data_IF_842407837203
#
_entry.id   IF_842407837203
#
_cell.length_a   1.000
_cell.length_b   1.000
_cell.length_c   1.000
_cell.angle_alpha   90.00
_cell.angle_beta   90.00
_cell.angle_gamma   90.00
#
_symmetry.space_group_name_H-M   'P 1'
#
loop_
_entity.id
_entity.type
_entity.pdbx_description
1 polymer ?
#
# COMPACT_ATOMS: atom_id res chain seq x y z
N UNK A 1 -11.44 -27.03 4.10
CA UNK A 1 -12.72 -26.71 2.96
C UNK A 1 -13.69 -25.58 3.18
N UNK A 2 -14.37 -25.91 4.31
CA UNK A 2 -15.56 -25.62 4.95
C UNK A 2 -15.27 -24.17 5.59
N UNK A 3 -14.18 -23.57 5.64
CA UNK A 3 -13.72 -21.78 6.00
C UNK A 3 -13.51 -21.25 4.81
N UNK A 4 -12.81 -21.77 3.40
CA UNK A 4 -12.50 -20.71 2.90
C UNK A 4 -13.64 -20.33 2.08
N UNK A 5 -15.02 -21.89 1.63
CA UNK A 5 -16.23 -21.20 1.21
C UNK A 5 -17.12 -20.37 2.16
N UNK A 6 -16.77 -20.21 3.65
CA UNK A 6 -17.48 -19.53 4.55
C UNK A 6 -16.93 -17.55 4.07
N UNK A 7 -15.49 -18.16 4.18
CA UNK A 7 -15.08 -16.44 3.60
C UNK A 7 -15.35 -16.03 2.30
N UNK A 8 -15.35 -16.85 0.96
CA UNK A 8 -16.22 -16.21 0.34
C UNK A 8 -17.51 -15.86 0.32
N UNK A 9 -18.27 -16.59 0.41
CA UNK A 9 -19.70 -15.84 0.86
C UNK A 9 -20.07 -15.00 1.58
N UNK A 10 -18.94 -14.99 2.36
CA UNK A 10 -19.24 -13.48 3.49
C UNK A 10 -18.94 -12.24 2.14
N UNK A 11 -17.53 -12.60 1.58
CA UNK A 11 -16.91 -11.32 0.29
C UNK A 11 -18.12 -11.21 -0.45
N UNK A 12 -18.26 -12.25 -1.26
CA UNK A 12 -19.67 -11.76 -1.93
C UNK A 12 -20.71 -11.32 -1.63
N UNK A 13 -21.01 -11.37 -0.01
CA UNK A 13 -22.33 -10.76 0.34
C UNK A 13 -22.22 -9.02 0.59
N UNK A 14 -20.93 -9.20 1.19
CA UNK A 14 -20.51 -7.84 0.95
C UNK A 14 -20.45 -7.13 0.54
N UNK A 15 -19.86 -7.16 -0.95
CA UNK A 15 -19.88 -6.80 -2.69
C UNK A 15 -21.42 -6.59 -2.69
N UNK A 16 -21.88 -7.10 -2.63
CA UNK A 16 -23.63 -6.96 -3.06
C UNK A 16 -24.38 -6.15 -2.35
N UNK A 17 -24.04 -5.74 -1.27
CA UNK A 17 -24.42 -5.20 0.37
C UNK A 17 -23.74 -3.44 -0.06
N UNK A 18 -22.60 -3.42 -0.41
CA UNK A 18 -21.65 -2.09 -1.21
C UNK A 18 -22.32 -1.96 -2.72
N UNK A 19 -22.86 -2.58 -3.40
CA UNK A 19 -23.45 -2.37 -4.70
C UNK A 19 -24.90 -1.46 -4.48
N UNK A 20 -25.58 -2.54 -3.85
CA UNK A 20 -27.15 -1.62 -3.48
C UNK A 20 -27.18 -0.51 -2.75
N UNK A 21 -26.23 -0.40 -2.01
CA UNK A 21 -25.91 0.99 -0.84
C UNK A 21 -25.85 2.26 -2.18
N UNK A 22 -24.90 2.20 -3.61
CA UNK A 22 -23.77 2.84 -4.24
C UNK A 22 -25.34 3.00 -5.32
N UNK A 23 -25.77 1.71 -5.71
CA UNK A 23 -26.89 2.33 -6.33
C UNK A 23 -28.35 2.98 -5.63
N UNK A 24 -28.42 2.40 -4.86
CA UNK A 24 -29.76 3.21 -3.97
C UNK A 24 -29.41 4.98 -4.20
N UNK A 25 -28.02 5.51 -4.49
CA UNK A 25 -28.32 6.90 -5.18
C UNK A 25 -28.50 7.85 -3.95
N UNK A 26 -28.34 8.88 -4.19
CA UNK A 26 -28.33 10.42 -2.82
C UNK A 26 -27.56 10.13 -2.08
N UNK A 27 -26.47 9.49 -2.28
CA UNK A 27 -25.49 9.56 -1.25
C UNK A 27 -24.61 10.83 -0.94
N UNK A 28 -24.37 11.25 0.23
CA UNK A 28 -23.31 12.73 0.19
C UNK A 28 -22.01 12.22 -0.24
N UNK A 29 -20.95 13.04 -0.63
CA UNK A 29 -20.06 12.76 -1.73
C UNK A 29 -19.01 11.83 -0.72
N UNK A 30 -19.21 12.54 0.84
CA UNK A 30 -17.72 11.75 1.68
C UNK A 30 -18.42 10.25 1.97
N UNK A 31 -19.86 9.68 1.98
CA UNK A 31 -20.40 8.45 1.93
C UNK A 31 -20.50 7.98 1.31
N UNK A 32 -20.15 8.04 -0.26
CA UNK A 32 -20.06 7.68 -1.35
C UNK A 32 -18.54 7.52 -1.70
N UNK A 33 -17.75 8.15 -1.57
CA UNK A 33 -16.52 8.26 -1.67
C UNK A 33 -16.04 6.98 -0.40
N UNK A 34 -16.34 6.51 0.18
CA UNK A 34 -16.02 5.62 1.65
C UNK A 34 -16.54 4.08 1.06
N UNK A 35 -17.81 4.40 0.35
CA UNK A 35 -18.23 3.10 -0.08
C UNK A 35 -17.86 2.44 -1.36
N UNK A 36 -17.55 3.43 -2.00
CA UNK A 36 -16.78 2.92 -3.27
C UNK A 36 -15.34 2.51 -3.37
N UNK A 37 -14.61 3.17 -1.89
CA UNK A 37 -13.15 2.82 -1.54
C UNK A 37 -13.21 1.26 -0.71
N UNK A 38 -14.65 1.16 -0.08
CA UNK A 38 -14.85 -0.15 0.66
C UNK A 38 -14.66 -1.47 -0.60
N UNK A 39 -15.19 -0.94 -1.71
CA UNK A 39 -15.65 -1.90 -2.92
C UNK A 39 -14.56 -2.24 -3.57
N UNK A 40 -13.51 -0.96 -3.56
CA UNK A 40 -12.68 -1.15 -4.33
C UNK A 40 -11.20 -2.21 -3.62
N UNK A 41 -11.89 -2.15 -2.52
CA UNK A 41 -10.64 -2.83 -1.20
C UNK A 41 -11.01 -3.96 -1.18
N UNK A 42 -12.12 -4.62 -1.58
CA UNK A 42 -12.61 -5.91 -1.48
C UNK A 42 -12.68 -6.72 -2.94
N UNK A 43 -12.91 -5.88 -4.07
CA UNK A 43 -12.25 -5.89 -5.40
C UNK A 43 -10.51 -6.97 -5.59
N UNK A 44 -9.84 -5.31 -4.79
CA UNK A 44 -8.72 -5.83 -5.00
C UNK A 44 -8.18 -7.37 -4.20
N UNK A 45 -8.55 -7.36 -2.93
CA UNK A 45 -8.31 -8.58 -2.15
C UNK A 45 -8.61 -10.09 -2.86
N UNK A 46 -9.50 -9.79 -3.54
CA UNK A 46 -10.18 -10.85 -4.91
C UNK A 46 -9.28 -11.02 -5.84
N UNK A 47 -8.35 -10.16 -6.62
CA UNK A 47 -7.60 -10.10 -7.24
C UNK A 47 -8.33 -9.06 -8.71
N UNK A 48 -9.30 -8.66 -8.59
CA UNK A 48 -10.39 -8.35 -9.45
C UNK A 48 -9.65 -6.84 -9.72
N UNK A 49 -8.62 -6.58 -9.82
CA UNK A 49 -7.95 -5.19 -10.11
C UNK A 49 -8.58 -4.37 -10.91
N UNK A 50 -9.13 -4.46 -12.53
CA UNK A 50 -9.46 -3.68 -13.19
C UNK A 50 -10.93 -3.10 -12.29
N UNK A 51 -11.63 -3.85 -12.01
CA UNK A 51 -12.63 -3.56 -11.44
C UNK A 51 -12.60 -2.77 -10.05
N UNK A 52 -11.54 -2.45 -9.34
CA UNK A 52 -11.30 -1.91 -8.15
C UNK A 52 -10.69 -0.44 -8.73
N UNK A 53 -9.82 -0.44 -9.79
CA UNK A 53 -9.07 0.90 -10.19
C UNK A 53 -10.24 1.61 -10.63
N UNK A 54 -11.36 1.25 -11.43
CA UNK A 54 -12.12 1.45 -11.44
C UNK A 54 -13.13 2.35 -10.68
N UNK A 55 -14.14 1.65 -9.26
CA UNK A 55 -14.39 1.92 -8.43
C UNK A 55 -13.35 3.56 -7.51
N UNK A 56 -12.44 3.11 -7.26
CA UNK A 56 -11.57 3.94 -6.46
C UNK A 56 -11.26 5.23 -7.77
N UNK A 57 -10.98 5.16 -8.72
CA UNK A 57 -11.25 6.54 -9.85
C UNK A 57 -12.25 7.37 -9.25
N UNK A 58 -13.83 6.67 -9.77
CA UNK A 58 -14.81 7.46 -8.94
C UNK A 58 -14.93 7.75 -7.65
N UNK A 59 -14.39 7.33 -6.97
CA UNK A 59 -14.09 8.02 -5.38
C UNK A 59 -12.87 9.32 -5.30
N UNK A 60 -11.98 8.91 -6.54
CA UNK A 60 -10.77 10.18 -6.37
C UNK A 60 -11.71 11.51 -6.61
N UNK A 61 -13.05 11.48 -7.82
CA UNK A 61 -13.29 12.66 -8.45
C UNK A 61 -14.50 13.15 -7.41
N UNK A 62 -14.95 12.22 -6.02
CA UNK A 62 -15.55 12.70 -5.60
C UNK A 62 -15.67 13.93 -4.57
N UNK A 63 -16.12 14.86 -4.46
CA UNK A 63 -15.95 16.34 -3.53
C UNK A 63 -15.81 16.04 -2.20
N UNK A 64 -15.05 15.32 -1.84
CA UNK A 64 -14.71 14.33 0.03
C UNK A 64 -14.25 15.37 0.40
N UNK A 65 -14.96 15.58 2.33
CA UNK A 65 -14.34 15.91 2.97
C UNK A 65 -12.72 14.92 2.81
N UNK A 66 -11.63 15.87 4.06
CA UNK A 66 -10.27 15.64 3.73
C UNK A 66 -10.21 14.22 4.05
N UNK A 67 -10.89 13.44 5.52
CA UNK A 67 -10.43 12.22 5.92
C UNK A 67 -10.71 11.23 4.90
N UNK A 68 -12.01 11.23 4.30
CA UNK A 68 -12.53 10.36 3.21
C UNK A 68 -11.72 10.27 1.87
N UNK A 69 -11.40 11.49 1.30
CA UNK A 69 -10.27 12.10 0.20
C UNK A 69 -8.62 11.40 0.57
N UNK A 70 -8.41 11.35 2.01
CA UNK A 70 -7.02 10.60 2.15
C UNK A 70 -7.21 9.19 2.16
N UNK A 71 -8.47 8.68 2.70
CA UNK A 71 -8.65 7.21 2.75
C UNK A 71 -8.60 6.65 1.33
N UNK A 72 -9.00 7.59 0.38
CA UNK A 72 -9.42 6.75 -0.90
C UNK A 72 -7.74 6.78 -1.33
N UNK A 73 -7.28 7.92 -1.57
CA UNK A 73 -5.52 8.16 -1.48
C UNK A 73 -4.52 7.13 -1.33
N UNK A 74 -4.83 6.72 -0.22
CA UNK A 74 -4.64 5.37 0.80
C UNK A 74 -4.58 4.27 -0.30
N UNK A 75 -5.81 3.94 -0.22
CA UNK A 75 -6.33 2.47 -0.92
C UNK A 75 -5.51 2.74 -2.13
N UNK A 76 -5.98 4.06 -3.01
CA UNK A 76 -5.76 3.88 -4.94
C UNK A 76 -3.95 4.02 -4.59
N UNK A 77 -3.13 4.49 -3.25
CA UNK A 77 -1.81 3.56 -3.37
C UNK A 77 -1.58 2.66 -3.49
N UNK A 78 -2.13 1.98 -2.67
CA UNK A 78 -1.91 0.51 -2.04
C UNK A 78 -2.14 -0.42 -3.45
N UNK A 79 -3.63 -0.23 -4.39
CA UNK A 79 -3.80 -1.16 -5.56
C UNK A 79 -2.74 -0.52 -6.97
N UNK A 80 -2.13 0.55 -6.88
CA UNK A 80 -1.28 1.02 -7.82
C UNK A 80 0.01 -0.11 -7.50
N UNK A 81 0.47 0.19 -6.01
CA UNK A 81 1.59 -0.70 -5.72
C UNK A 81 1.72 -2.25 -5.83
N UNK A 82 0.04 -2.74 -5.66
CA UNK A 82 0.14 -4.46 -5.99
C UNK A 82 0.09 -4.74 -7.16
N UNK A 83 -0.27 -2.94 -8.24
CA UNK A 83 -0.09 -3.74 -10.05
C UNK A 83 0.77 -3.10 -10.48
N UNK A 84 1.90 -3.22 -9.43
CA UNK A 84 3.68 -3.09 -9.80
C UNK A 84 3.44 -1.56 -10.19
N UNK A 85 3.03 -0.61 -10.06
CA UNK A 85 2.58 1.02 -10.52
C UNK A 85 3.20 1.84 -9.46
N UNK A 86 4.48 1.61 -8.99
CA UNK A 86 5.43 1.75 -7.34
C UNK A 86 5.94 3.19 -7.70
N UNK A 87 5.81 3.70 -9.03
CA UNK A 87 5.95 5.19 -9.20
C UNK A 87 5.15 6.24 -8.53
N UNK A 88 3.92 5.66 -9.30
CA UNK A 88 2.76 6.36 -9.19
C UNK A 88 2.29 6.36 -7.69
N UNK A 89 2.22 4.95 -6.93
CA UNK A 89 2.09 4.91 -5.63
C UNK A 89 3.22 5.49 -4.79
N UNK A 90 4.11 5.97 -5.10
CA UNK A 90 4.61 6.48 -4.31
C UNK A 90 4.45 8.47 -4.07
N UNK A 91 4.30 8.98 -5.29
CA UNK A 91 3.51 10.06 -5.88
C UNK A 91 2.36 10.31 -4.79
N UNK A 92 1.51 9.11 -4.84
CA UNK A 92 0.07 9.03 -4.07
C UNK A 92 0.71 8.94 -2.33
N UNK A 93 1.58 8.72 -1.79
CA UNK A 93 1.52 8.39 -0.99
C UNK A 93 2.86 9.76 -0.32
N UNK A 94 3.62 10.74 -1.04
CA UNK A 94 3.88 11.98 -1.43
C UNK A 94 3.29 12.95 -0.39
N UNK A 95 1.63 12.59 -2.03
CA UNK A 95 0.78 14.12 -1.37
C UNK A 95 0.04 13.53 0.22
N UNK A 96 -0.34 12.14 0.37
CA UNK A 96 -0.71 11.74 2.10
C UNK A 96 0.29 11.97 2.76
N UNK A 97 1.68 12.21 2.69
CA UNK A 97 2.79 12.57 3.81
C UNK A 97 2.40 14.48 3.85
N UNK A 98 2.16 14.93 2.56
CA UNK A 98 2.31 16.04 3.00
C UNK A 98 0.68 16.75 3.74
N UNK A 99 -0.32 16.11 2.85
CA UNK A 99 -1.71 16.73 3.93
C UNK A 99 -1.62 15.61 5.73
N UNK A 100 -0.96 14.78 5.61
CA UNK A 100 -0.98 13.62 7.00
C UNK A 100 0.23 15.17 8.09
N UNK A 101 1.58 15.52 7.45
CA UNK A 101 1.87 16.66 8.62
C UNK A 101 1.26 17.97 8.42
N UNK A 102 0.14 18.60 7.79
CA UNK A 102 -0.33 19.64 7.81
C UNK A 102 -1.22 19.35 9.10
N UNK A 103 -2.03 18.41 9.05
CA UNK A 103 -2.88 17.58 10.14
C UNK A 103 -2.23 17.15 11.24
N UNK A 104 -0.66 17.56 11.42
CA UNK A 104 -0.22 16.68 12.95
C UNK A 104 -0.74 15.00 12.93
N UNK A 105 -1.22 14.37 11.80
CA UNK A 105 -1.56 13.10 11.99
C UNK A 105 -0.33 12.26 11.81
N UNK A 106 -0.37 11.20 12.89
CA UNK A 106 0.42 10.33 13.09
C UNK A 106 0.65 9.29 11.80
N UNK A 107 -0.70 9.19 10.92
CA UNK A 107 -0.62 8.49 9.51
C UNK A 107 0.46 9.29 8.53
N UNK A 108 0.83 10.22 8.41
CA UNK A 108 2.15 10.65 7.80
C UNK A 108 3.46 9.89 7.75
N UNK A 109 3.53 9.08 8.86
CA UNK A 109 4.21 8.14 9.29
C UNK A 109 4.58 7.08 8.50
N UNK A 110 3.24 6.70 8.58
CA UNK A 110 2.57 5.08 7.69
C UNK A 110 2.81 5.62 6.79
N UNK A 111 2.49 6.70 6.24
CA UNK A 111 2.59 7.17 4.69
C UNK A 111 3.89 6.94 4.09
N UNK A 112 4.50 7.86 4.89
CA UNK A 112 6.10 7.74 4.31
C UNK A 112 6.75 6.47 4.48
N UNK A 113 6.71 5.57 5.68
CA UNK A 113 7.14 4.15 5.55
C UNK A 113 6.50 3.64 4.23
N UNK A 114 5.40 3.62 3.74
CA UNK A 114 4.93 2.80 2.72
C UNK A 114 5.51 2.89 1.41
N UNK A 115 5.92 4.77 1.11
CA UNK A 115 6.58 5.20 -0.03
C UNK A 115 7.84 4.64 0.26
N UNK A 116 8.92 4.59 1.22
CA UNK A 116 10.10 3.95 1.16
C UNK A 116 9.87 1.96 0.61
N UNK A 117 8.85 1.71 1.16
CA UNK A 117 8.57 0.61 0.06
C UNK A 117 8.96 0.52 -1.36
N UNK A 118 8.17 1.43 -1.86
CA UNK A 118 7.69 1.50 -2.99
C UNK A 118 8.66 2.36 -3.45
N UNK A 119 10.12 3.08 -2.99
CA UNK A 119 11.55 3.72 -3.42
C UNK A 119 12.11 2.61 -3.61
N UNK A 120 12.14 1.25 -2.48
CA UNK A 120 12.89 0.40 -2.75
C UNK A 120 12.62 -0.59 -3.66
N UNK A 121 11.32 -0.82 -3.99
CA UNK A 121 10.87 -1.49 -5.34
C UNK A 121 11.21 -0.61 -6.69
N UNK A 122 11.26 0.58 -6.70
CA UNK A 122 11.93 0.91 -7.72
C UNK A 122 13.87 1.08 -8.10
N UNK A 123 14.04 0.61 -6.72
CA UNK A 123 15.60 0.86 -6.61
C UNK A 123 16.41 2.08 -6.27
N UNK A 124 15.76 3.37 -5.76
CA UNK A 124 16.21 4.24 -5.75
C UNK A 124 16.50 4.85 -4.00
N UNK A 125 17.80 3.62 -3.70
CA UNK A 125 18.30 3.56 -2.66
C UNK A 125 18.30 4.52 -1.69
N UNK A 126 19.11 5.30 -2.94
CA UNK A 126 19.86 7.11 -1.88
C UNK A 126 18.36 7.94 -1.20
N UNK A 127 17.28 7.56 -1.94
CA UNK A 127 16.12 8.45 -1.47
C UNK A 127 15.23 7.22 -0.38
N UNK A 128 15.49 5.98 -0.33
CA UNK A 128 15.19 4.91 0.71
C UNK A 128 16.11 5.29 2.27
N UNK A 129 17.56 5.85 1.95
CA UNK A 129 18.12 6.11 3.35
C UNK A 129 18.40 7.67 3.90
N UNK A 130 17.89 8.57 2.93
CA UNK A 130 17.89 9.61 3.62
C UNK A 130 16.18 9.45 3.77
N UNK A 131 15.48 9.25 3.31
CA UNK A 131 13.66 9.14 3.94
C UNK A 131 13.73 8.11 5.02
N UNK A 132 14.40 6.70 5.02
CA UNK A 132 14.80 6.40 6.40
C UNK A 132 15.16 6.87 7.73
N UNK A 133 16.42 7.68 7.48
CA UNK A 133 16.62 8.94 8.73
C UNK A 133 15.88 9.49 9.50
N UNK A 134 14.74 10.14 8.06
CA UNK A 134 13.54 11.08 8.21
C UNK A 134 12.82 10.43 9.53
N UNK A 135 12.39 9.57 8.84
CA UNK A 135 11.03 8.97 9.22
C UNK A 135 11.71 8.42 10.95
N UNK A 136 13.20 7.79 11.22
CA UNK A 136 13.82 7.78 12.48
C UNK A 136 13.54 9.06 13.24
N UNK A 137 14.23 10.00 12.56
CA UNK A 137 14.21 11.41 13.33
C UNK A 137 12.88 11.46 14.11
N UNK A 138 11.67 12.00 12.62
CA UNK A 138 10.26 12.25 13.02
C UNK A 138 9.71 11.27 14.36
N UNK A 139 9.85 10.00 14.40
CA UNK A 139 9.78 9.02 15.36
C UNK A 139 9.62 9.35 16.55
N UNK A 140 10.84 9.76 16.94
CA UNK A 140 11.24 10.76 18.14
C UNK A 140 10.41 11.52 18.93
N UNK A 141 9.50 11.84 17.87
CA UNK A 141 8.55 12.95 18.56
C UNK A 141 6.97 12.30 18.59
N UNK A 142 6.86 11.13 17.76
CA UNK A 142 5.37 10.40 17.72
C UNK A 142 5.28 9.91 19.35
N UNK A 143 3.97 9.56 19.69
CA UNK A 143 3.45 9.23 20.58
C UNK A 143 3.90 7.48 20.30
N UNK A 144 3.83 6.68 21.21
CA UNK A 144 3.83 4.96 21.43
C UNK A 144 2.31 5.02 20.84
N UNK A 145 2.20 4.07 20.23
CA UNK A 145 3.11 2.98 19.49
C UNK A 145 3.36 2.83 17.95
N UNK A 146 2.85 4.52 17.73
CA UNK A 146 3.41 4.83 16.10
C UNK A 146 4.76 5.38 15.83
N UNK A 147 5.34 5.52 17.01
CA UNK A 147 7.00 5.88 17.24
C UNK A 147 7.73 4.59 17.24
N UNK A 148 7.52 3.58 17.85
CA UNK A 148 7.88 2.24 17.51
C UNK A 148 7.71 1.79 15.64
N UNK A 149 6.37 1.64 15.22
CA UNK A 149 6.58 1.35 14.10
C UNK A 149 6.63 2.01 12.66
N UNK A 150 6.75 2.99 13.09
CA UNK A 150 7.85 4.07 12.04
C UNK A 150 9.36 3.63 12.33
N UNK A 151 10.12 3.58 13.42
CA UNK A 151 11.26 3.17 13.46
C UNK A 151 11.55 1.43 12.62
N UNK A 152 10.44 0.82 13.03
CA UNK A 152 10.40 -0.73 12.57
C UNK A 152 10.43 -0.75 11.08
N UNK A 153 9.34 -0.14 10.53
CA UNK A 153 9.39 0.19 8.97
C UNK A 153 10.50 0.93 8.34
N UNK A 154 11.16 1.82 8.88
CA UNK A 154 12.30 3.08 8.18
C UNK A 154 13.41 1.85 8.33
N UNK A 155 13.88 0.90 9.43
CA UNK A 155 15.17 0.10 9.50
C UNK A 155 14.45 -1.23 8.27
N UNK A 156 13.12 -1.52 8.19
CA UNK A 156 13.16 -2.90 7.73
C UNK A 156 13.19 -2.01 6.02
N UNK A 157 13.27 -1.02 5.48
CA UNK A 157 13.21 -0.78 4.01
C UNK A 157 14.48 -0.65 3.82
N UNK A 158 14.78 0.31 4.88
CA UNK A 158 16.40 0.66 4.81
C UNK A 158 17.19 -0.76 4.64
N UNK A 159 16.92 -1.93 5.29
CA UNK A 159 17.68 -3.20 5.55
C UNK A 159 17.51 -3.87 4.22
N UNK A 160 15.94 -3.58 3.63
CA UNK A 160 15.88 -4.39 2.23
C UNK A 160 17.06 -3.92 1.25
N UNK A 161 16.62 -2.22 1.18
CA UNK A 161 17.92 -1.77 0.48
C UNK A 161 19.58 -1.81 0.46
N UNK A 162 19.90 -2.18 1.43
CA UNK A 162 21.14 -2.69 1.24
C UNK A 162 21.38 -3.90 0.63
N UNK A 163 20.52 -5.35 1.46
CA UNK A 163 20.32 -6.26 0.73
C UNK A 163 20.42 -6.19 -0.90
N UNK A 164 19.47 -5.43 -1.33
CA UNK A 164 19.15 -5.00 -2.86
C UNK A 164 20.71 -4.86 -3.59
N UNK A 165 21.64 -4.53 -2.91
CA UNK A 165 22.77 -3.69 -3.02
C UNK A 165 23.94 -4.58 -2.74
N UNK A 166 23.83 -5.75 -2.31
CA UNK A 166 24.29 -6.65 -1.54
C UNK A 166 25.65 -6.34 -0.45
N UNK A 167 24.88 -5.19 0.32
CA UNK A 167 25.33 -5.28 1.75
C UNK A 167 24.89 -5.65 2.79
N UNK A 168 24.66 -6.97 2.42
CA UNK A 168 23.89 -8.08 3.31
C UNK A 168 24.16 -8.28 4.51
N UNK A 169 25.82 -8.26 5.15
CA UNK A 169 26.25 -7.31 6.67
C UNK A 169 25.21 -6.41 7.42
N UNK A 170 25.97 -5.57 6.69
CA UNK A 170 24.97 -3.97 7.10
C UNK A 170 23.62 -4.45 7.43
N UNK A 171 22.93 -4.74 6.52
CA UNK A 171 21.15 -5.22 6.11
C UNK A 171 21.16 -6.37 7.59
N UNK A 172 21.61 -7.33 7.97
CA UNK A 172 21.88 -8.38 9.20
C UNK A 172 21.60 -7.51 10.36
N UNK A 173 23.02 -6.84 10.74
CA UNK A 173 23.15 -6.06 11.56
C UNK A 173 22.22 -4.77 11.98
N UNK A 174 21.76 -4.49 10.78
CA UNK A 174 20.37 -2.98 11.44
C UNK A 174 19.22 -3.80 11.59
N UNK A 175 18.88 -5.63 11.19
CA UNK A 175 17.52 -6.14 11.34
C UNK A 175 17.77 -6.87 12.94
N UNK A 176 19.13 -7.34 13.06
CA UNK A 176 19.43 -7.63 14.39
C UNK A 176 18.96 -6.44 15.86
N UNK A 177 19.62 -5.04 15.37
CA UNK A 177 20.02 -3.91 16.30
C UNK A 177 18.34 -3.78 16.68
N UNK A 178 17.26 -3.97 15.28
CA UNK A 178 15.94 -3.51 15.35
C UNK A 178 15.06 -4.38 15.85
N UNK A 179 15.54 -5.63 16.03
CA UNK A 179 15.05 -6.22 17.15
C UNK A 179 15.16 -6.43 18.55
N UNK A 180 16.69 -6.21 18.60
CA UNK A 180 16.66 -5.93 19.98
C UNK A 180 15.74 -4.97 20.57
N UNK A 181 15.60 -4.22 20.11
CA UNK A 181 14.74 -2.85 20.20
C UNK A 181 13.71 -2.54 20.48
N UNK A 182 13.03 -3.60 19.67
CA UNK A 182 11.72 -3.97 19.61
C UNK A 182 11.27 -5.01 20.88
N UNK A 183 10.46 -5.04 21.68
CA UNK A 183 10.20 -5.19 23.04
C UNK A 183 8.63 -6.31 22.60
N UNK A 184 8.16 -6.01 21.68
CA UNK A 184 6.53 -6.78 21.66
C UNK A 184 6.76 -7.82 20.31
N UNK A 185 6.23 -8.74 21.17
CA UNK A 185 5.52 -10.11 20.60
C UNK A 185 4.20 -10.36 19.80
N UNK A 186 4.31 -9.20 18.88
CA UNK A 186 3.72 -8.67 17.77
C UNK A 186 3.37 -9.20 16.52
N UNK A 187 2.58 -9.30 15.64
CA UNK A 187 2.64 -9.56 14.13
C UNK A 187 3.52 -8.55 13.26
N UNK A 188 3.92 -7.98 13.71
CA UNK A 188 5.14 -6.67 13.04
C UNK A 188 6.72 -7.52 13.02
N UNK A 189 6.70 -8.49 14.46
CA UNK A 189 8.02 -10.00 14.20
C UNK A 189 7.75 -10.50 12.87
N UNK A 190 7.13 -11.08 12.51
CA UNK A 190 6.59 -11.55 11.27
C UNK A 190 7.50 -10.94 10.07
N UNK A 191 7.28 -9.66 9.85
CA UNK A 191 7.79 -8.84 8.78
C UNK A 191 9.40 -8.59 9.38
N UNK A 192 9.40 -8.34 10.10
CA UNK A 192 10.95 -8.08 10.60
C UNK A 192 11.77 -9.42 10.37
N UNK A 193 11.05 -10.85 10.55
CA UNK A 193 11.80 -12.00 10.66
C UNK A 193 11.97 -12.16 8.97
N UNK A 194 11.08 -12.60 7.83
CA UNK A 194 11.65 -12.33 6.63
C UNK A 194 12.68 -11.88 5.96
N UNK A 195 12.66 -10.16 6.52
CA UNK A 195 14.10 -9.94 5.64
C UNK A 195 15.73 -10.34 6.24
N UNK A 196 15.94 -10.71 7.82
CA UNK A 196 16.90 -11.05 7.94
C UNK A 196 17.41 -12.51 7.32
N UNK A 197 16.19 -13.22 7.10
CA UNK A 197 16.09 -14.62 6.27
C UNK A 197 17.02 -14.28 5.21
N UNK A 198 16.79 -13.48 4.34
CA UNK A 198 16.92 -13.22 3.10
C UNK A 198 18.14 -12.40 3.29
N UNK A 199 18.56 -11.60 3.70
CA UNK A 199 19.87 -10.96 4.23
C UNK A 199 20.73 -12.03 4.43
N UNK A 200 21.05 -13.49 4.85
CA UNK A 200 21.49 -14.45 5.45
C UNK A 200 21.62 -15.37 4.43
N UNK A 201 21.05 -15.47 3.56
CA UNK A 201 20.63 -16.03 2.25
C UNK A 201 21.79 -15.60 0.95
N UNK A 202 21.45 -14.59 1.11
CA UNK A 202 22.46 -13.23 0.22
C UNK A 202 23.82 -13.61 1.31
N UNK A 203 24.32 -13.66 1.84
CA UNK A 203 25.64 -14.22 2.86
C UNK A 203 26.16 -15.47 2.33
N UNK A 204 25.02 -16.37 1.75
CA UNK A 204 25.31 -17.66 1.95
C UNK A 204 25.48 -18.26 3.32
N UNK A 205 24.95 -17.87 3.95
CA UNK A 205 25.07 -18.59 5.62
C UNK A 205 23.86 -19.36 5.58
N UNK A 206 23.49 -20.43 5.35
CA UNK A 206 22.53 -21.15 6.21
C UNK A 206 22.64 -21.43 7.03
N UNK A 207 23.44 -22.14 7.54
CA UNK A 207 23.46 -22.83 8.99
C UNK A 207 22.88 -21.62 10.30
N UNK A 208 23.31 -20.51 10.01
CA UNK A 208 22.38 -19.22 10.76
C UNK A 208 21.30 -19.13 10.61
N UNK A 209 21.01 -19.22 9.12
CA UNK A 209 19.46 -19.19 8.51
C UNK A 209 18.39 -20.22 9.56
N UNK A 210 18.07 -21.78 9.84
CA UNK A 210 17.80 -22.67 10.63
C UNK A 210 17.68 -21.68 12.11
N UNK A 211 18.63 -21.26 13.11
CA UNK A 211 18.56 -20.34 14.23
C UNK A 211 17.74 -19.16 14.14
N UNK A 212 17.33 -18.57 13.22
CA UNK A 212 17.05 -17.61 12.80
C UNK A 212 14.98 -17.92 12.58
N UNK A 213 14.83 -19.06 12.04
CA UNK A 213 13.79 -19.94 11.29
C UNK A 213 13.04 -20.05 12.56
N UNK A 214 14.08 -20.63 13.45
CA UNK A 214 13.39 -21.54 14.90
C UNK A 214 13.20 -20.31 15.96
N UNK A 215 13.62 -19.11 16.22
CA UNK A 215 13.07 -18.14 16.93
C UNK A 215 12.20 -17.06 16.42
N UNK A 216 11.79 -17.30 15.22
CA UNK A 216 10.92 -16.60 15.09
C UNK A 216 9.62 -16.72 15.42
N UNK A 217 8.13 -16.53 15.55
CA UNK A 217 7.08 -16.23 16.33
C UNK A 217 6.68 -17.69 15.61
N UNK A 218 6.27 -18.58 16.57
CA UNK A 218 5.78 -19.98 16.01
C UNK A 218 4.42 -19.76 14.79
N UNK A 219 5.29 -20.08 13.60
CA UNK A 219 4.04 -20.02 12.15
C UNK A 219 2.27 -20.62 12.70
N UNK A 220 1.75 -19.75 11.97
CA UNK A 220 0.40 -19.43 12.00
C UNK A 220 0.23 -21.04 12.06
N UNK A 221 0.13 -21.65 13.41
CA UNK A 221 -0.72 -23.14 13.35
C UNK A 221 -2.12 -23.20 14.07
N UNK A 222 -2.55 -21.88 14.72
CA UNK A 222 -3.69 -21.34 15.16
C UNK A 222 -4.68 -20.26 15.19
N UNK A 223 -4.95 -19.67 13.71
CA UNK A 223 -5.80 -18.23 14.16
C UNK A 223 -6.60 -18.74 15.37
N UNK A 224 -7.22 -17.41 16.02
CA UNK A 224 -7.63 -18.04 17.22
C UNK A 224 -8.98 -18.28 16.32
N UNK A 225 -9.57 -19.87 17.30
CA UNK A 225 -10.94 -20.20 17.15
C UNK A 225 -11.59 -19.20 17.58
N UNK A 226 -12.28 -18.34 16.81
CA UNK A 226 -13.46 -17.26 17.25
C UNK A 226 -14.58 -18.40 17.81
N UNK A 227 -14.30 -18.17 19.09
CA UNK A 227 -15.72 -19.46 20.05
C UNK A 227 -17.12 -18.80 19.11
N UNK A 228 -17.74 -19.57 18.60
CA UNK A 228 -18.90 -20.30 17.75
C UNK A 228 -19.93 -19.57 19.34
N UNK A 229 -20.58 -18.29 18.85
CA UNK A 229 -21.67 -17.52 19.59
C UNK A 229 -23.03 -18.64 19.14
N UNK A 230 -23.42 -19.92 19.75
CA UNK A 230 -24.54 -19.99 20.45
C UNK A 230 -25.20 -19.13 20.89
N UNK A 231 -26.51 -19.37 20.20
CA UNK A 231 -27.51 -18.13 20.10
C UNK A 231 -27.62 -18.30 22.04
N UNK A 232 -28.34 -16.99 22.48
CA UNK A 232 -29.48 -16.86 23.02
C UNK A 232 -29.63 -15.33 22.66
N UNK A 233 -31.24 -15.27 22.46
CA UNK A 233 -32.48 -14.53 22.70
C UNK A 233 -32.22 -13.46 23.70
N UNK A 234 -32.14 -12.45 23.13
CA UNK A 234 -32.56 -11.33 24.14
C UNK A 234 -32.72 -10.15 23.57
N UNK A 235 -34.64 -9.73 23.58
CA UNK A 235 -35.05 -9.15 23.02
C UNK A 235 -35.01 -8.04 23.94
N UNK A 236 -34.61 -6.56 23.59
CA UNK A 236 -34.64 -5.40 23.58
C UNK A 236 -36.01 -4.75 22.96
N UNK A 237 -36.90 -4.47 23.94
CA UNK A 237 -38.08 -3.43 23.90
C UNK A 237 -37.60 -2.17 23.16
N UNK A 238 -37.94 -1.59 22.87
CA UNK A 238 -37.58 -0.40 22.92
C UNK A 238 -38.88 0.76 23.68
N UNK A 239 -38.25 2.14 24.69
CA UNK A 239 -39.13 2.72 24.97
C UNK A 239 -38.42 3.94 24.36
N UNK A 240 -39.68 4.91 23.89
CA UNK A 240 -40.87 5.30 23.87
C UNK A 240 -40.91 6.48 23.46
N UNK A 241 -41.76 7.25 22.81
CA UNK A 241 -42.47 8.15 22.61
C UNK A 241 -41.31 9.40 22.59
N UNK A 242 -41.59 10.26 21.34
CA UNK A 242 -43.05 10.88 20.80
C UNK A 242 -42.88 12.02 19.30
N UNK A 243 -43.62 11.85 18.57
CA UNK A 243 -44.13 12.47 17.58
C UNK A 243 -44.47 12.81 16.30
N UNK A 244 -45.93 12.47 15.98
CA UNK A 244 -46.40 12.25 14.87
C UNK A 244 -46.81 14.22 14.20
N UNK A 245 -46.32 13.73 13.19
CA UNK A 245 -46.91 14.49 11.58
C UNK A 245 -46.86 13.64 10.61
N UNK A 246 -48.53 14.01 10.13
CA UNK A 246 -48.94 13.23 8.95
C UNK A 246 -48.95 14.74 7.95
N UNK A 247 -49.91 14.28 6.73
CA UNK A 247 -49.14 15.11 5.70
C UNK A 247 -50.03 15.72 4.49
N UNK A 248 -49.36 16.70 4.06
CA UNK A 248 -50.12 17.29 2.70
C UNK A 248 -48.63 17.67 1.67
N UNK A 249 -48.66 17.86 0.82
CA UNK A 249 -50.03 17.27 -0.64
C UNK A 249 -49.21 16.84 -1.88
N UNK A 250 -50.06 16.24 -2.98
CA UNK A 250 -50.02 16.25 -4.11
C UNK A 250 -49.95 17.00 -4.62
N UNK A 251 -49.14 17.41 -6.29
CA UNK A 251 -48.60 17.42 -7.01
C UNK A 251 -48.05 17.19 -8.31
N UNK A 252 -47.85 16.29 -9.22
CA UNK A 252 -48.74 16.79 -10.81
C UNK A 252 -48.21 17.05 -11.83
N UNK A 253 -47.86 16.02 -12.48
CA UNK A 253 -47.64 16.40 -14.20
C UNK A 253 -46.10 16.68 -14.44
N UNK A 254 -45.62 16.20 -15.93
CA UNK A 254 -45.40 15.54 -16.93
C UNK A 254 -44.50 15.59 -17.84
N UNK A 255 -43.85 14.94 -18.99
CA UNK A 255 -42.77 14.90 -19.17
C UNK A 255 -42.09 15.16 -20.32
N UNK A 256 -40.56 15.24 -20.72
CA UNK A 256 -40.00 15.50 -21.74
C UNK A 256 -38.95 15.32 -21.69
N UNK A 257 -38.41 13.96 -22.64
CA UNK A 257 -37.58 14.12 -23.94
C UNK A 257 -36.46 13.00 -23.84
N UNK A 258 -36.80 11.74 -24.35
CA UNK A 258 -35.99 10.92 -24.97
C UNK A 258 -34.66 11.18 -25.93
N UNK A 259 -33.62 11.16 -25.99
CA UNK A 259 -32.67 10.98 -27.01
C UNK A 259 -32.12 9.60 -27.53
N UNK A 260 -32.17 9.01 -28.42
CA UNK A 260 -32.01 8.87 -29.44
C UNK A 260 -31.23 7.75 -29.30
N UNK A 261 -30.58 6.37 -29.64
CA UNK A 261 -29.48 5.34 -29.43
C UNK A 261 -27.91 5.84 -30.50
N UNK A 262 -27.09 6.02 -30.03
CA UNK A 262 -25.91 6.31 -30.59
C UNK A 262 -25.65 5.22 -31.49
N UNK A 263 -25.59 5.05 -32.73
CA UNK A 263 -24.60 4.04 -33.65
C UNK A 263 -23.21 3.78 -33.21
N UNK A 264 -23.02 3.12 -32.44
CA UNK A 264 -21.15 2.88 -32.31
C UNK A 264 -20.76 1.93 -32.93
N UNK A 265 -20.54 1.84 -34.70
CA UNK A 265 -19.84 0.59 -35.03
C UNK A 265 -18.74 -0.10 -34.58
N UNK A 266 -18.09 -1.09 -34.72
CA UNK A 266 -17.02 -0.84 -33.83
C UNK A 266 -15.84 -0.84 -35.02
N UNK A 267 -14.51 -0.30 -34.49
CA UNK A 267 -13.47 -0.22 -35.66
C UNK A 267 -12.88 -1.51 -35.99
N UNK A 268 -12.45 -1.52 -37.59
CA UNK A 268 -11.65 -2.65 -38.19
C UNK A 268 -10.43 -3.04 -36.90
N UNK A 269 -9.60 -4.08 -37.21
CA UNK A 269 -8.78 -5.08 -36.42
C UNK A 269 -7.76 -4.14 -37.09
N UNK A 270 -7.02 -3.95 -36.07
CA UNK A 270 -5.29 -3.39 -36.31
C UNK A 270 -4.38 -4.38 -36.69
N UNK A 271 -3.92 -3.87 -37.96
CA UNK A 271 -3.00 -5.44 -38.80
C UNK A 271 -1.63 -5.30 -37.28
N UNK A 272 -1.08 -6.39 -37.83
CA UNK A 272 0.30 -6.92 -36.61
C UNK A 272 1.25 -6.26 -36.76
N UNK A 273 1.78 -5.88 -35.15
CA UNK A 273 3.12 -5.02 -35.13
C UNK A 273 4.40 -5.04 -35.55
N UNK A 274 4.86 -4.02 -36.10
CA UNK A 274 6.37 -4.76 -36.73
C UNK A 274 7.24 -5.57 -35.43
N UNK A 275 8.14 -5.94 -36.34
CA UNK A 275 9.18 -6.60 -35.57
C UNK A 275 10.05 -6.47 -34.60
N UNK A 276 10.70 -6.34 -33.51
CA UNK A 276 11.42 -5.96 -32.73
C UNK A 276 13.21 -5.61 -33.24
N UNK A 277 13.62 -4.60 -33.35
CA UNK A 277 14.83 -3.95 -33.70
C UNK A 277 16.31 -5.06 -32.71
N UNK A 278 16.52 -5.52 -33.48
CA UNK A 278 17.93 -6.26 -33.23
C UNK A 278 19.20 -5.65 -32.70
N UNK A 279 19.57 -5.58 -31.24
CA UNK A 279 19.94 -4.89 -30.33
C UNK A 279 21.78 -4.62 -30.67
N UNK A 280 22.21 -5.66 -31.64
CA UNK A 280 23.72 -6.24 -31.94
C UNK A 280 23.90 -5.28 -32.78
N UNK A 281 24.58 -3.96 -32.64
CA UNK A 281 25.33 -2.77 -33.12
C UNK A 281 26.27 -1.93 -32.72
N UNK A 282 27.15 -2.79 -31.13
CA UNK A 282 28.26 -2.05 -30.72
C UNK A 282 29.20 -0.98 -31.70
N UNK A 283 28.87 0.61 -31.29
CA UNK A 283 30.44 1.21 -32.09
C UNK A 283 31.93 0.72 -31.27
N UNK A 284 32.83 0.35 -32.10
CA UNK A 284 33.99 0.45 -31.33
C UNK A 284 34.46 1.76 -30.78
N UNK A 285 35.00 2.25 -29.62
CA UNK A 285 36.16 3.44 -29.04
C UNK A 285 37.52 2.88 -29.10
N UNK A 286 37.91 3.69 -29.82
CA UNK A 286 39.58 3.95 -29.93
C UNK A 286 40.20 4.42 -29.01
N UNK A 287 41.25 4.00 -28.63
CA UNK A 287 41.98 4.13 -27.45
C UNK A 287 42.64 5.73 -27.31
N UNK A 288 42.54 6.22 -26.50
CA UNK A 288 42.55 8.06 -26.24
C UNK A 288 44.52 7.83 -25.40
N UNK A 289 45.71 8.17 -26.00
CA UNK A 289 47.12 8.14 -25.25
C UNK A 289 46.96 9.13 -24.10
N UNK A 290 48.30 8.12 -23.42
CA UNK A 290 48.83 8.78 -22.14
C UNK A 290 49.42 9.88 -22.32
N UNK A 291 50.29 11.18 -21.45
CA UNK A 291 50.76 11.93 -22.12
C UNK A 291 52.22 11.09 -20.84
N UNK A 292 53.03 11.23 -21.05
CA UNK A 292 54.73 11.52 -20.35
C UNK A 292 55.15 11.69 -19.23
N UNK A 293 55.33 11.71 -18.07
CA UNK A 293 56.47 11.85 -17.57
C UNK A 293 57.34 13.23 -17.35
N UNK A 294 57.30 13.63 -16.09
CA UNK A 294 58.06 15.18 -15.48
C UNK A 294 58.34 15.33 -14.02
N UNK A 295 59.88 15.00 -14.00
CA UNK A 295 59.64 15.10 -12.04
C UNK A 295 60.89 15.78 -11.80
N UNK A 296 61.90 16.33 -11.00
CA UNK A 296 61.27 17.07 -10.02
C UNK A 296 62.10 18.41 -9.85
N UNK A 297 61.83 19.09 -9.21
CA UNK A 297 62.53 20.25 -8.34
C UNK A 297 62.70 20.22 -7.42
N UNK A 298 64.04 20.37 -6.59
CA UNK A 298 64.50 20.65 -5.14
C UNK A 298 64.24 21.99 -5.27
N UNK A 299 64.43 22.84 -3.72
CA UNK A 299 64.46 24.26 -3.86
C UNK A 299 63.87 24.51 -2.21
N UNK A 300 65.10 24.52 -1.52
CA UNK A 300 65.58 25.03 -0.03
C UNK A 300 65.13 26.22 0.41
N UNK A 301 63.88 27.06 1.02
CA UNK A 301 65.11 28.30 2.31
C UNK A 301 64.23 27.61 3.40
#
# INVERSE_FOLDING_TARGET
MSHVLSDQDRTAEAERELRAALAAGGLEADAEALLRTALASLLGSEGRYPEAVEEIGRALVADASFAPAAQVRRVNAALLADLGRHREAAEQYVALVVAGRRERSSFALLAESNRLVQLTCLGEHEAVEHGAARLEDESTRAPEPDATWARVSANNSLALSLALRGRHADAGELLHRAQAANLADDAFALILHVNPVRALLGQGRTRRLDGTLRTGPPRHRRRPRRPHGTGRTGAVRPAGRTGAVRPAGRNGAVPAGRPAPFDASPPPPGGPPPPPANPLRRPSRRPCGAPSGGGPARGSR
#
